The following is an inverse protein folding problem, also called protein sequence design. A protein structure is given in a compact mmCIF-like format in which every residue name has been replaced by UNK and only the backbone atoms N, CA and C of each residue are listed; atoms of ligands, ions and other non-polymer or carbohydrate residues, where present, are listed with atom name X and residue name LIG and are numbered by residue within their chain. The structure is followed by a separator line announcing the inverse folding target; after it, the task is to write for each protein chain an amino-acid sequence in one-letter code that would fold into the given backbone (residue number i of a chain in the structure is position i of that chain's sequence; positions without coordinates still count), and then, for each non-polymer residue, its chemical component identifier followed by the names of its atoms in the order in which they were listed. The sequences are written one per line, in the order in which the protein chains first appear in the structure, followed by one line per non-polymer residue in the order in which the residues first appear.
data_IF_078562591714
#
_entry.id   IF_078562591714
#
_cell.length_a   1.000
_cell.length_b   1.000
_cell.length_c   1.000
_cell.angle_alpha   90.00
_cell.angle_beta   90.00
_cell.angle_gamma   90.00
#
_symmetry.space_group_name_H-M   'P 1'
#
loop_
_entity.id
_entity.type
_entity.pdbx_description
1 polymer ?
#
# COMPACT_ATOMS: atom_id res chain seq x y z
N UNK A 1 -8.27 13.22 5.96
CA UNK A 1 -8.26 11.82 6.00
C UNK A 1 -8.50 11.30 4.80
N UNK A 2 -8.34 9.76 4.31
CA UNK A 2 -8.08 9.05 3.10
C UNK A 2 -8.78 7.53 3.76
N UNK A 3 -9.32 6.79 2.75
CA UNK A 3 -10.03 5.44 3.38
C UNK A 3 -9.12 4.46 2.53
N UNK A 4 -7.95 4.64 1.41
CA UNK A 4 -7.45 4.27 0.62
C UNK A 4 -6.16 4.63 -0.04
N UNK A 5 -4.93 3.89 0.77
CA UNK A 5 -3.55 3.73 0.54
C UNK A 5 -3.32 2.48 -0.17
N UNK A 6 -2.65 3.14 -1.24
CA UNK A 6 -1.79 2.32 -2.09
C UNK A 6 -0.61 2.03 -2.06
N UNK A 7 0.52 1.01 -1.15
CA UNK A 7 2.21 1.30 -1.59
C UNK A 7 2.80 0.12 -2.75
N UNK A 8 3.29 0.75 -3.76
CA UNK A 8 4.21 -0.07 -4.42
C UNK A 8 5.26 -0.16 -3.92
N UNK A 9 5.83 -1.81 -3.95
CA UNK A 9 6.63 -2.51 -2.73
C UNK A 9 7.94 -2.78 -3.86
N UNK A 10 9.09 -2.63 -3.45
CA UNK A 10 10.50 -2.84 -4.32
C UNK A 10 10.64 -3.93 -3.59
N UNK A 11 12.12 -5.13 -4.45
CA UNK A 11 12.83 -6.23 -3.50
C UNK A 11 14.10 -5.95 -4.13
N UNK A 12 14.39 -4.63 -5.01
CA UNK A 12 15.97 -4.91 -5.70
C UNK A 12 16.75 -5.27 -4.83
N UNK A 13 16.86 -4.04 -3.83
CA UNK A 13 18.01 -4.30 -2.81
C UNK A 13 16.97 -3.92 -1.62
N UNK A 14 17.76 -4.75 -0.10
CA UNK A 14 17.18 -4.82 1.22
C UNK A 14 17.18 -3.62 1.62
N UNK A 15 17.55 -2.37 1.27
CA UNK A 15 17.34 -1.09 1.68
C UNK A 15 16.13 -0.80 1.03
N UNK A 16 15.82 -0.87 0.05
CA UNK A 16 14.04 -0.28 -0.76
C UNK A 16 13.03 -1.48 0.00
N UNK A 17 13.38 -2.73 0.61
CA UNK A 17 12.50 -3.08 1.10
C UNK A 17 12.39 -2.62 2.59
N UNK A 18 13.32 -2.50 3.10
CA UNK A 18 13.24 -1.52 4.06
C UNK A 18 12.63 -0.25 4.54
N UNK A 19 12.65 0.64 3.20
CA UNK A 19 11.87 1.67 3.11
C UNK A 19 10.05 1.28 2.83
N UNK A 20 9.99 0.00 1.50
CA UNK A 20 9.00 -0.11 1.37
C UNK A 20 7.75 -0.38 3.11
N UNK A 21 8.60 -1.56 3.73
CA UNK A 21 8.24 -1.60 5.25
C UNK A 21 7.76 -0.70 6.36
N UNK A 22 8.68 0.28 5.80
CA UNK A 22 8.47 1.72 6.79
C UNK A 22 7.58 2.53 6.23
N UNK A 23 7.43 2.87 5.03
CA UNK A 23 6.11 2.92 4.40
C UNK A 23 4.95 2.72 4.75
N UNK A 24 4.70 1.30 4.80
CA UNK A 24 3.37 0.74 4.88
C UNK A 24 3.10 0.96 6.66
N UNK A 25 3.86 0.75 7.39
CA UNK A 25 3.75 1.13 8.80
C UNK A 25 3.35 2.70 9.39
N UNK A 26 4.00 3.50 8.63
CA UNK A 26 3.80 5.12 8.50
C UNK A 26 2.55 5.14 8.01
N UNK A 27 1.87 4.85 6.83
CA UNK A 27 0.40 4.93 6.13
C UNK A 27 -0.37 4.31 7.21
N UNK A 28 -0.18 3.35 7.89
CA UNK A 28 -0.83 2.72 9.00
C UNK A 28 -1.25 3.50 10.01
N UNK A 29 -0.49 3.92 10.61
CA UNK A 29 -0.35 5.20 11.83
C UNK A 29 -0.81 6.70 11.35
N UNK A 30 -0.30 6.82 10.24
CA UNK A 30 -1.10 8.61 9.62
C UNK A 30 -2.58 8.33 9.17
N UNK A 31 -3.06 7.16 8.87
CA UNK A 31 -4.28 6.85 8.93
C UNK A 31 -5.15 5.18 10.02
N UNK A 32 -5.43 5.80 10.50
CA UNK A 32 -6.16 4.76 11.76
C UNK A 32 -7.31 3.93 10.68
N UNK A 33 -8.30 4.41 9.94
CA UNK A 33 -9.65 4.11 8.77
C UNK A 33 -8.95 3.59 7.85
N UNK A 34 -7.99 4.47 7.63
CA UNK A 34 -7.24 3.70 6.09
C UNK A 34 -7.60 2.39 5.96
N UNK A 35 -7.45 1.75 4.47
CA UNK A 35 -7.46 -0.05 4.04
C UNK A 35 -6.03 0.95 3.53
N UNK A 36 -5.13 -0.18 3.63
CA UNK A 36 -3.54 -0.10 3.16
C UNK A 36 -3.50 -1.32 1.94
N UNK A 37 -3.63 -1.08 0.90
CA UNK A 37 -2.95 -1.81 -0.14
C UNK A 37 -1.81 -2.01 -0.23
N UNK A 38 -1.25 -3.18 -0.45
CA UNK A 38 0.63 -3.38 -0.60
C UNK A 38 0.14 -4.26 -1.90
N UNK A 39 1.29 -3.82 -3.18
CA UNK A 39 1.60 -4.16 -4.37
C UNK A 39 3.05 -4.37 -4.82
N UNK A 40 3.21 -4.93 -5.73
CA UNK A 40 4.36 -5.19 -6.32
C UNK A 40 5.33 -6.29 -5.75
N UNK A 41 6.51 -6.14 -5.88
CA UNK A 41 8.08 -7.27 -6.43
C UNK A 41 7.98 -8.33 -4.80
N UNK A 42 8.07 -7.22 -3.24
CA UNK A 42 8.36 -7.71 -2.26
C UNK A 42 6.85 -8.56 -1.60
N UNK A 43 5.68 -7.71 -1.72
CA UNK A 43 4.37 -8.29 -1.38
C UNK A 43 4.61 -9.60 -2.40
N UNK A 44 4.83 -9.63 -3.59
CA UNK A 44 4.89 -11.21 -4.48
C UNK A 44 5.53 -12.21 -3.82
N UNK A 45 6.62 -11.70 -3.21
CA UNK A 45 7.92 -12.63 -2.31
C UNK A 45 7.34 -13.08 -1.10
N UNK A 46 6.85 -12.07 -0.41
CA UNK A 46 6.67 -12.31 1.03
C UNK A 46 5.14 -11.70 1.59
N UNK A 47 4.28 -12.38 0.96
CA UNK A 47 2.73 -11.12 1.45
C UNK A 47 2.63 -11.17 2.67
N UNK A 48 2.94 -12.50 3.49
CA UNK A 48 2.49 -12.44 5.04
C UNK A 48 3.01 -11.83 5.85
N UNK A 49 4.42 -11.18 5.72
CA UNK A 49 5.06 -10.64 6.30
C UNK A 49 4.27 -8.88 6.30
N UNK A 50 3.62 -8.58 5.33
CA UNK A 50 3.05 -7.36 5.14
C UNK A 50 1.09 -7.33 6.12
N UNK A 51 0.83 -8.77 5.47
CA UNK A 51 -0.55 -9.07 6.03
C UNK A 51 -0.25 -8.79 7.90
N UNK A 52 0.68 -9.54 8.44
CA UNK A 52 0.94 -9.77 9.76
C UNK A 52 1.33 -8.28 10.43
N UNK A 53 1.56 -7.13 9.79
CA UNK A 53 1.56 -5.87 10.01
C UNK A 53 0.03 -5.02 10.99
N UNK A 54 -0.96 -5.26 10.40
CA UNK A 54 -1.80 -5.09 10.33
C UNK A 54 -3.56 -5.71 9.42
N UNK A 55 -4.43 -6.06 10.62
CA UNK A 55 -5.71 -6.51 9.58
C UNK A 55 -6.20 -5.50 8.42
N UNK A 56 -5.66 -4.22 8.75
CA UNK A 56 -5.86 -3.53 7.52
C UNK A 56 -5.58 -3.27 5.82
N UNK A 57 -4.32 -4.38 6.06
CA UNK A 57 -3.62 -4.12 5.04
C UNK A 57 -3.91 -5.63 4.11
N UNK A 58 -3.90 -5.14 2.77
CA UNK A 58 -4.26 -6.17 1.55
C UNK A 58 -3.35 -6.37 0.61
N UNK A 59 -3.13 -7.45 0.41
CA UNK A 59 -2.26 -7.67 -0.73
C UNK A 59 -3.16 -7.79 -2.24
N UNK A 60 -2.08 -6.88 -3.28
CA UNK A 60 -3.19 -7.02 -4.81
C UNK A 60 -1.84 -6.69 -5.38
N UNK A 61 -2.07 -7.98 -6.67
CA UNK A 61 -0.59 -8.49 -7.37
C UNK A 61 -1.23 -6.99 -8.74
N UNK A 62 0.12 -6.70 -9.09
CA UNK A 62 0.32 -5.23 -9.82
C UNK A 62 -1.10 -5.70 -11.09
N UNK A 63 -0.97 -6.60 -11.28
CA UNK A 63 -2.03 -6.79 -12.62
C UNK A 63 -3.98 -6.39 -12.22
N UNK A 64 -3.61 -7.27 -11.21
CA UNK A 64 -5.30 -6.86 -11.02
C UNK A 64 -5.47 -5.99 -10.06
N UNK A 65 -4.41 -4.65 -9.73
CA UNK A 65 -4.74 -3.55 -8.96
C UNK A 65 -5.55 -2.22 -9.44
N UNK A 66 -5.48 -2.71 -11.60
CA UNK A 66 -6.41 -1.68 -11.88
C UNK A 66 -7.93 -1.85 -12.06
N UNK A 67 -8.19 -2.86 -12.02
CA UNK A 67 -9.73 -3.82 -11.67
C UNK A 67 -10.32 -3.71 -10.14
N UNK A 68 -9.36 -3.62 -9.23
CA UNK A 68 -9.87 -3.08 -7.97
C UNK A 68 -10.07 -1.97 -7.43
N UNK A 69 -9.59 -1.55 -8.27
CA UNK A 69 -9.24 0.15 -7.74
C UNK A 69 -10.44 0.78 -8.43
N UNK A 70 -10.53 0.41 -9.50
CA UNK A 70 -11.80 0.85 -10.73
C UNK A 70 -12.83 0.30 -10.36
N UNK A 71 -13.10 -0.75 -9.74
CA UNK A 71 -14.17 -0.94 -9.15
C UNK A 71 -14.49 0.10 -7.75
N UNK A 72 -13.77 0.60 -7.71
CA UNK A 72 -13.60 1.80 -5.94
C UNK A 72 -13.90 2.90 -6.70
N UNK A 73 -13.71 3.60 -7.83
CA UNK A 73 -13.47 4.88 -8.73
C UNK A 73 -14.44 6.10 -8.47
N UNK A 74 -15.73 5.38 -8.34
CA UNK A 74 -16.87 6.36 -7.76
C UNK A 74 -16.37 7.90 -6.48
N UNK A 75 -15.16 7.35 -6.06
CA UNK A 75 -15.11 8.52 -4.93
C UNK A 75 -13.27 9.11 -4.87
N UNK A 76 -12.75 8.68 -6.01
CA UNK A 76 -11.60 8.81 -6.23
C UNK A 76 -11.23 11.05 -6.39
N UNK A 77 -11.77 11.57 -6.14
CA UNK A 77 -11.89 13.03 -6.05
C UNK A 77 -10.58 13.43 -5.50
N UNK A 78 -10.00 13.00 -4.36
CA UNK A 78 -8.61 12.98 -3.47
C UNK A 78 -7.35 12.00 -3.67
N UNK A 79 -6.92 11.89 -4.80
CA UNK A 79 -5.93 11.25 -4.81
C UNK A 79 -4.46 12.22 -4.92
N UNK A 80 -4.10 11.64 -3.79
CA UNK A 80 -2.43 12.16 -3.49
C UNK A 80 -1.17 11.07 -3.83
N UNK A 81 -0.39 11.60 -4.74
CA UNK A 81 0.55 10.51 -4.52
C UNK A 81 2.08 11.54 -4.85
N UNK A 82 2.82 10.61 -4.33
CA UNK A 82 4.42 11.18 -4.03
C UNK A 82 4.73 12.00 -2.55
N UNK A 83 5.55 12.64 -2.75
CA UNK A 83 5.22 13.43 -1.54
C UNK A 83 4.61 14.39 -0.84
N UNK A 84 4.05 14.16 -1.86
CA UNK A 84 2.54 15.05 -1.02
C UNK A 84 1.26 14.27 -0.05
N UNK A 85 2.12 12.68 0.56
CA UNK A 85 1.43 11.80 0.86
C UNK A 85 2.22 12.10 2.25
N UNK A 86 1.97 11.63 3.33
CA UNK A 86 2.39 11.55 4.23
C UNK A 86 2.56 10.39 5.17
N UNK A 87 3.95 9.98 4.63
CA UNK A 87 5.05 8.79 4.98
C UNK A 87 6.19 9.11 5.52
#
# INVERSE_FOLDING_TARGET
EVQLIIVNTCTVTGEAEKKTRKAVRHALRANESATVVVTGCAAAIDASLYEEMSPRVRIVAKGDLMQKVAASQQRLERLRVGDSFPT
#
